data_IF_982872611764
#
_entry.id   IF_982872611764
#
_cell.length_a   1.000
_cell.length_b   1.000
_cell.length_c   1.000
_cell.angle_alpha   90.00
_cell.angle_beta   90.00
_cell.angle_gamma   90.00
#
_symmetry.space_group_name_H-M   'P 1'
#
loop_
_entity.id
_entity.type
_entity.pdbx_description
1 polymer ?
#
# COMPACT_ATOMS: atom_id res chain seq x y z
N UNK A 1 55.75 40.13 26.19
CA UNK A 1 56.57 40.20 25.11
C UNK A 1 56.72 38.39 24.42
N UNK A 2 56.92 37.45 24.95
CA UNK A 2 56.99 36.13 24.36
C UNK A 2 55.90 35.37 23.73
N UNK A 3 54.72 35.84 24.22
CA UNK A 3 53.24 35.24 23.49
C UNK A 3 52.87 35.69 22.41
N UNK A 4 53.25 37.47 22.31
CA UNK A 4 52.91 37.96 20.82
C UNK A 4 53.84 37.80 20.07
N UNK A 5 54.71 37.39 19.90
CA UNK A 5 55.75 36.61 18.55
C UNK A 5 55.83 35.07 18.81
N UNK A 6 55.41 34.30 19.33
CA UNK A 6 54.82 32.93 19.23
C UNK A 6 52.99 32.77 18.30
N UNK A 7 51.97 34.40 18.25
CA UNK A 7 51.33 33.96 17.72
C UNK A 7 51.90 34.47 16.52
N UNK A 8 52.46 35.74 15.98
CA UNK A 8 52.77 36.31 14.30
C UNK A 8 53.49 34.90 14.23
N UNK A 9 54.44 34.10 14.17
CA UNK A 9 54.96 32.84 13.66
C UNK A 9 53.78 31.90 13.31
N UNK A 10 53.14 31.54 14.58
CA UNK A 10 51.54 30.45 13.84
C UNK A 10 51.23 30.76 13.17
N UNK A 11 50.84 32.32 13.04
CA UNK A 11 49.98 32.65 11.71
C UNK A 11 50.59 33.01 10.28
N UNK A 12 51.92 32.94 10.58
CA UNK A 12 52.56 33.44 8.86
C UNK A 12 53.02 31.71 8.44
N UNK A 13 53.25 30.71 9.36
CA UNK A 13 52.70 29.59 9.40
C UNK A 13 51.72 28.53 8.69
N UNK A 14 50.81 29.45 9.00
CA UNK A 14 49.15 28.97 8.80
C UNK A 14 49.20 29.46 7.08
N UNK A 15 49.87 30.79 6.78
CA UNK A 15 49.16 31.30 5.68
C UNK A 15 50.04 30.74 4.61
N UNK A 16 50.89 30.37 4.97
CA UNK A 16 51.77 29.57 4.06
C UNK A 16 51.29 28.37 3.61
N UNK A 17 50.94 27.41 4.75
CA UNK A 17 49.79 26.12 4.89
C UNK A 17 48.51 26.35 3.84
N UNK A 18 47.80 27.69 3.67
CA UNK A 18 46.19 27.67 2.73
C UNK A 18 47.00 28.42 1.29
N UNK A 19 48.34 27.49 0.37
CA UNK A 19 48.28 27.59 -0.49
C UNK A 19 47.57 27.45 -1.06
N UNK A 20 46.98 27.72 -2.45
CA UNK A 20 45.61 26.95 -3.54
C UNK A 20 46.33 25.69 -3.71
N UNK A 21 47.27 25.13 -4.24
CA UNK A 21 47.85 23.52 -4.52
C UNK A 21 47.48 23.26 -3.38
N UNK A 22 47.40 22.85 -1.78
CA UNK A 22 47.30 22.04 -1.03
C UNK A 22 45.37 22.67 -0.67
N UNK A 23 44.85 23.88 -0.93
CA UNK A 23 43.21 23.81 -1.14
C UNK A 23 42.56 23.27 -2.14
N UNK A 24 43.26 22.60 -3.31
CA UNK A 24 42.44 21.87 -4.18
C UNK A 24 42.87 20.27 -4.04
N UNK A 25 44.35 20.12 -3.15
CA UNK A 25 44.34 18.67 -2.78
C UNK A 25 43.21 18.11 -1.49
N UNK A 26 42.91 19.32 -0.87
CA UNK A 26 42.34 19.32 0.01
C UNK A 26 40.62 19.06 -0.52
N UNK A 27 40.41 19.96 -1.06
CA UNK A 27 39.14 19.56 -1.93
C UNK A 27 38.63 18.71 -2.62
N UNK A 28 40.12 17.99 -3.08
CA UNK A 28 39.98 16.40 -4.07
C UNK A 28 39.55 15.44 -2.94
N UNK A 29 40.55 15.27 -1.32
CA UNK A 29 40.46 14.86 -0.85
C UNK A 29 38.61 14.74 -0.39
N UNK A 30 38.06 15.61 0.21
CA UNK A 30 36.87 16.26 0.33
C UNK A 30 35.89 15.43 -0.51
N UNK A 31 35.87 15.71 -1.79
CA UNK A 31 34.94 15.22 -2.85
C UNK A 31 35.31 13.14 -2.87
N UNK A 32 36.16 13.02 -3.20
CA UNK A 32 36.61 11.81 -3.04
C UNK A 32 35.86 10.25 -2.31
N UNK A 33 36.12 11.59 -0.79
CA UNK A 33 35.86 10.69 0.64
C UNK A 33 34.15 11.14 0.46
N UNK A 34 33.59 12.12 0.07
CA UNK A 34 32.20 11.69 -0.25
C UNK A 34 31.26 11.10 -0.99
N UNK A 35 32.21 11.34 -2.48
CA UNK A 35 31.73 10.04 -3.05
C UNK A 35 31.94 8.64 -2.74
N UNK A 36 33.00 7.88 -2.20
CA UNK A 36 33.12 6.85 -1.66
C UNK A 36 31.76 6.66 -0.53
N UNK A 37 31.81 7.55 0.52
CA UNK A 37 30.73 7.35 1.77
C UNK A 37 29.62 7.35 1.18
N UNK A 38 29.00 7.94 -0.14
CA UNK A 38 27.71 7.99 -0.41
C UNK A 38 27.57 6.45 -1.60
N UNK A 39 28.79 6.54 -2.36
CA UNK A 39 28.58 5.14 -2.86
C UNK A 39 29.01 3.38 -1.87
N UNK A 40 29.32 4.23 -0.77
CA UNK A 40 29.22 2.87 0.46
C UNK A 40 28.12 2.58 1.17
N UNK A 41 27.41 3.81 1.32
CA UNK A 41 25.71 3.94 1.30
C UNK A 41 25.24 3.17 0.41
N UNK A 42 25.21 2.93 -1.26
CA UNK A 42 24.37 2.59 -2.27
C UNK A 42 25.00 1.29 -2.44
N UNK A 43 25.81 0.89 -2.07
CA UNK A 43 26.58 -0.61 -1.59
C UNK A 43 25.89 -1.32 -0.90
N UNK A 44 26.22 -0.67 0.60
CA UNK A 44 25.56 -1.26 2.00
C UNK A 44 23.80 -1.51 2.14
N UNK A 45 23.56 -0.05 1.64
CA UNK A 45 21.75 -0.04 1.78
C UNK A 45 21.23 -0.21 0.16
N UNK A 46 21.68 0.07 -0.63
CA UNK A 46 21.50 -0.26 -1.85
C UNK A 46 21.84 -1.57 -2.58
N UNK A 47 22.73 -2.02 -2.27
CA UNK A 47 22.34 -3.53 -2.22
C UNK A 47 21.73 -4.27 -2.32
N UNK A 48 21.12 -4.37 -1.08
CA UNK A 48 20.08 -4.79 0.17
C UNK A 48 18.70 -4.12 -0.68
N UNK A 49 18.55 -2.54 -1.22
CA UNK A 49 17.22 -2.96 -1.87
C UNK A 49 17.04 -2.97 -3.20
N UNK A 50 18.51 -2.83 -4.34
CA UNK A 50 18.45 -3.39 -5.24
C UNK A 50 18.57 -4.97 -6.02
N UNK A 51 18.69 -5.88 -5.12
CA UNK A 51 18.67 -7.31 -4.87
C UNK A 51 17.66 -7.85 -5.19
N UNK A 52 16.62 -7.07 -3.60
CA UNK A 52 15.51 -7.38 -3.61
C UNK A 52 14.16 -6.62 -4.45
N UNK A 53 14.82 -5.34 -4.90
CA UNK A 53 13.91 -4.86 -6.04
C UNK A 53 14.10 -5.17 -7.25
N UNK A 54 14.96 -6.07 -8.31
CA UNK A 54 15.27 -6.77 -9.08
C UNK A 54 14.27 -7.82 -8.95
N UNK A 55 14.63 -8.37 -7.77
CA UNK A 55 13.58 -9.80 -7.57
C UNK A 55 12.08 -9.28 -7.10
N UNK A 56 12.15 -8.33 -6.74
CA UNK A 56 10.51 -8.10 -6.23
C UNK A 56 9.85 -7.36 -7.57
N UNK A 57 10.45 -6.31 -8.29
CA UNK A 57 9.82 -5.96 -9.70
C UNK A 57 9.42 -6.86 -10.49
N UNK A 58 10.10 -8.09 -10.93
CA UNK A 58 10.21 -8.98 -11.88
C UNK A 58 9.50 -10.06 -11.52
N UNK A 59 8.94 -10.04 -9.91
CA UNK A 59 7.80 -10.68 -9.18
C UNK A 59 6.65 -10.40 -9.23
N UNK A 60 6.53 -8.96 -9.14
CA UNK A 60 5.59 -7.80 -9.72
C UNK A 60 4.88 -8.01 -11.01
N UNK A 61 5.94 -7.57 -12.01
CA UNK A 61 5.46 -7.81 -13.69
C UNK A 61 5.47 -8.99 -13.64
N UNK A 62 5.56 -10.52 -13.51
CA UNK A 62 5.51 -11.67 -13.57
C UNK A 62 4.12 -12.11 -12.99
N UNK A 63 3.42 -11.89 -11.41
CA UNK A 63 2.76 -12.28 -10.61
C UNK A 63 1.39 -11.21 -11.11
N UNK A 64 1.67 -10.03 -11.92
CA UNK A 64 0.63 -9.15 -11.74
C UNK A 64 0.53 -7.89 -10.32
N UNK A 65 0.27 -7.34 -10.19
CA UNK A 65 -0.59 -6.75 -9.13
C UNK A 65 -1.32 -7.26 -8.40
N UNK A 66 -1.11 -7.78 -6.91
CA UNK A 66 -1.61 -8.26 -6.22
C UNK A 66 -2.78 -7.55 -5.85
N UNK A 67 -4.10 -8.14 -6.95
CA UNK A 67 -5.48 -6.94 -6.73
C UNK A 67 -5.71 -7.10 -5.08
N UNK A 68 -6.00 -8.55 -4.81
CA UNK A 68 -6.60 -9.13 -3.75
C UNK A 68 -5.48 -8.35 -2.34
N UNK A 69 -4.40 -8.27 -2.79
CA UNK A 69 -3.60 -7.81 -1.53
C UNK A 69 -4.16 -6.20 -0.94
N UNK A 70 -3.87 -5.39 -2.55
CA UNK A 70 -4.48 -4.00 -2.41
C UNK A 70 -5.66 -4.21 -2.17
N UNK A 71 -6.60 -4.64 -2.47
CA UNK A 71 -7.90 -4.20 -2.46
C UNK A 71 -8.64 -5.54 -0.93
N UNK A 72 -7.77 -5.73 -0.35
CA UNK A 72 -8.48 -6.58 0.83
C UNK A 72 -7.45 -6.46 2.38
N UNK A 73 -6.34 -6.37 1.79
CA UNK A 73 -5.04 -6.75 3.14
C UNK A 73 -4.61 -5.23 2.96
N UNK A 74 -4.19 -4.11 1.90
CA UNK A 74 -3.56 -2.96 1.96
C UNK A 74 -4.33 -2.24 2.57
N UNK A 75 -4.84 -1.45 3.54
CA UNK A 75 -5.90 -0.40 3.84
C UNK A 75 -5.35 0.01 5.25
N UNK A 76 -6.05 1.07 5.64
CA UNK A 76 -6.59 2.08 6.97
C UNK A 76 -7.97 1.86 7.66
N UNK A 77 -7.92 1.86 8.61
CA UNK A 77 -8.89 2.09 9.17
C UNK A 77 -8.84 3.51 9.46
N UNK A 78 -9.76 4.53 9.00
CA UNK A 78 -10.03 6.21 9.19
C UNK A 78 -10.91 6.46 10.19
N UNK A 79 -11.08 5.34 11.78
CA UNK A 79 -12.55 6.09 12.20
C UNK A 79 -13.07 4.90 12.68
N UNK A 80 -14.28 5.18 13.50
CA UNK A 80 -14.92 3.86 13.97
C UNK A 80 -15.19 2.98 12.85
N UNK A 81 -14.69 1.95 12.67
CA UNK A 81 -15.39 0.48 11.93
C UNK A 81 -15.28 1.02 10.90
N UNK A 82 -14.85 2.02 9.93
CA UNK A 82 -14.69 2.35 8.72
C UNK A 82 -12.98 1.94 7.99
N UNK A 83 -13.06 0.64 7.62
CA UNK A 83 -11.77 0.11 6.28
C UNK A 83 -12.06 1.00 5.00
N UNK A 84 -11.12 1.19 4.75
CA UNK A 84 -10.35 1.52 3.18
C UNK A 84 -9.21 1.02 2.71
N UNK A 85 -9.11 1.08 1.46
CA UNK A 85 -7.96 0.83 0.71
C UNK A 85 -7.10 1.65 0.43
N UNK A 86 -6.06 1.24 0.04
CA UNK A 86 -4.95 2.79 -0.21
C UNK A 86 -5.02 2.79 -1.99
N UNK A 87 -5.44 4.38 -1.96
CA UNK A 87 -5.71 4.20 -3.61
C UNK A 87 -6.90 4.45 -4.46
N UNK A 88 -8.05 4.24 -3.35
CA UNK A 88 -9.44 4.37 -3.60
C UNK A 88 -10.23 4.87 -2.53
N UNK A 89 -11.20 5.51 -2.38
CA UNK A 89 -12.03 5.41 -1.61
C UNK A 89 -13.15 4.61 -1.60
N UNK A 90 -13.73 3.56 -0.88
CA UNK A 90 -14.93 3.11 -0.47
C UNK A 90 -16.45 3.85 -0.50
N UNK A 91 -16.98 3.50 -1.17
CA UNK A 91 -18.46 4.38 -1.22
C UNK A 91 -19.19 3.30 -0.29
N UNK A 92 -19.82 4.00 0.94
CA UNK A 92 -20.87 3.62 1.60
C UNK A 92 -22.19 3.30 0.93
N UNK A 93 -22.72 2.20 -0.04
CA UNK A 93 -24.27 2.14 -0.72
C UNK A 93 -25.25 2.24 0.38
N UNK A 94 -26.50 2.49 -0.05
CA UNK A 94 -27.40 3.07 0.62
C UNK A 94 -28.56 1.26 0.01
N UNK A 95 -29.17 0.88 0.34
CA UNK A 95 -29.97 -0.53 0.03
C UNK A 95 -30.49 -0.38 -1.38
N UNK A 96 -30.87 1.01 -1.75
CA UNK A 96 -32.15 1.23 -2.72
C UNK A 96 -30.59 1.54 -4.28
N UNK A 97 -29.08 1.59 -3.70
CA UNK A 97 -28.22 1.85 -4.63
C UNK A 97 -26.84 0.57 -4.95
N UNK A 98 -27.49 -0.35 -3.96
CA UNK A 98 -26.61 -1.56 -4.15
C UNK A 98 -27.82 -2.39 -4.74
N UNK A 99 -29.01 -2.14 -4.55
CA UNK A 99 -30.15 -2.84 -5.37
C UNK A 99 -29.98 -2.12 -7.55
N UNK A 100 -29.65 -0.96 -7.08
CA UNK A 100 -29.64 -0.11 -8.62
C UNK A 100 -28.18 -1.02 -9.17
N UNK A 101 -27.24 -1.01 -8.29
CA UNK A 101 -26.10 -1.68 -8.95
C UNK A 101 -25.96 -3.06 -9.31
N UNK A 102 -26.67 -3.59 -8.79
CA UNK A 102 -27.17 -5.20 -9.02
C UNK A 102 -27.85 -5.43 -10.22
N UNK A 103 -28.71 -4.40 -10.44
CA UNK A 103 -29.50 -4.14 -11.79
C UNK A 103 -29.36 -3.91 -12.73
N UNK A 104 -28.26 -3.02 -13.33
CA UNK A 104 -27.11 -2.72 -13.68
C UNK A 104 -26.24 -3.87 -14.21
N UNK A 105 -25.61 -4.34 -13.34
CA UNK A 105 -24.93 -5.76 -14.05
C UNK A 105 -26.14 -6.95 -14.39
N UNK A 106 -27.16 -7.11 -14.61
CA UNK A 106 -27.53 -7.68 -14.93
C UNK A 106 -28.21 -7.16 -16.02
N UNK A 107 -28.74 -6.10 -16.28
CA UNK A 107 -28.65 -5.22 -18.03
C UNK A 107 -27.92 -5.37 -18.90
N UNK A 108 -26.60 -5.59 -18.38
CA UNK A 108 -25.17 -5.62 -19.35
C UNK A 108 -25.10 -7.45 -19.87
N UNK A 109 -26.14 -7.77 -19.96
CA UNK A 109 -26.00 -9.71 -19.75
C UNK A 109 -25.43 -10.65 -18.77
N UNK A 110 -25.25 -10.00 -17.93
CA UNK A 110 -24.86 -10.82 -16.69
C UNK A 110 -26.17 -11.41 -15.69
N UNK A 111 -25.77 -13.09 -15.76
CA UNK A 111 -26.29 -13.32 -14.34
C UNK A 111 -25.81 -12.80 -13.30
N UNK A 112 -26.39 -12.37 -12.19
CA UNK A 112 -25.75 -12.28 -10.91
C UNK A 112 -26.15 -13.82 -9.76
N UNK A 113 -24.65 -14.71 -9.88
CA UNK A 113 -24.72 -15.48 -9.05
C UNK A 113 -23.60 -15.62 -7.98
N UNK A 114 -23.94 -15.15 -7.14
CA UNK A 114 -22.94 -15.17 -5.87
C UNK A 114 -23.01 -16.18 -4.39
N UNK A 115 -21.77 -17.01 -4.22
CA UNK A 115 -21.56 -18.19 -3.60
C UNK A 115 -21.03 -17.54 -2.45
N UNK A 116 -21.57 -17.28 -1.02
CA UNK A 116 -20.95 -17.23 0.24
C UNK A 116 -20.24 -18.51 0.74
N UNK A 117 -19.29 -18.99 0.90
CA UNK A 117 -18.40 -20.40 1.06
C UNK A 117 -17.77 -20.22 2.42
N UNK A 118 -17.93 -20.42 3.39
CA UNK A 118 -17.10 -20.90 4.54
C UNK A 118 -18.06 -21.14 6.16
N UNK A 119 -17.32 -20.42 6.86
CA UNK A 119 -18.04 -20.66 8.56
C UNK A 119 -18.88 -19.98 8.57
N UNK A 120 -19.45 -19.99 10.35
CA UNK A 120 -20.27 -18.92 10.79
C UNK A 120 -20.38 -17.85 10.40
N UNK A 121 -19.25 -16.73 10.31
CA UNK A 121 -18.67 -15.92 9.74
C UNK A 121 -19.25 -15.18 8.54
N UNK A 122 -19.22 -16.01 7.40
CA UNK A 122 -19.49 -16.19 6.01
C UNK A 122 -20.56 -16.14 6.21
N UNK A 123 -21.30 -17.17 6.97
CA UNK A 123 -22.67 -16.70 6.75
C UNK A 123 -23.70 -15.56 7.58
N UNK A 124 -23.35 -15.05 8.31
CA UNK A 124 -23.50 -13.81 9.05
C UNK A 124 -23.43 -12.52 7.87
N UNK A 125 -22.34 -12.27 7.26
CA UNK A 125 -22.13 -11.75 6.02
C UNK A 125 -22.93 -11.96 4.70
N UNK A 126 -23.70 -13.24 4.62
CA UNK A 126 -24.78 -13.91 3.40
C UNK A 126 -26.01 -12.68 4.17
N UNK A 127 -26.24 -13.20 5.20
CA UNK A 127 -27.51 -12.79 5.96
C UNK A 127 -27.18 -10.70 5.87
N UNK A 128 -26.20 -10.24 5.96
CA UNK A 128 -26.10 -9.05 6.09
C UNK A 128 -26.17 -8.59 4.25
N UNK A 129 -25.96 -8.93 3.51
CA UNK A 129 -25.57 -9.23 2.41
C UNK A 129 -27.32 -9.32 1.60
N UNK A 130 -27.76 -10.20 2.14
CA UNK A 130 -29.53 -10.25 1.45
C UNK A 130 -30.02 -8.91 2.11
N UNK A 131 -29.79 -8.40 4.06
CA UNK A 131 -30.75 -7.13 4.08
C UNK A 131 -30.28 -6.14 3.28
N UNK A 132 -29.36 -5.55 2.78
CA UNK A 132 -28.70 -5.28 2.47
C UNK A 132 -29.16 -5.00 0.70
N UNK A 133 -29.92 -5.98 0.15
CA UNK A 133 -30.17 -5.82 -0.82
C UNK A 133 -31.59 -5.72 -0.85
N UNK A 134 -32.38 -6.33 -0.10
CA UNK A 134 -33.55 -6.40 0.34
C UNK A 134 -34.01 -5.97 1.83
N UNK A 135 -34.32 -4.88 2.43
CA UNK A 135 -34.58 -4.09 3.63
C UNK A 135 -35.55 -4.96 4.13
N UNK A 136 -36.25 -5.84 3.93
CA UNK A 136 -37.64 -6.81 4.50
C UNK A 136 -37.08 -8.18 3.73
N UNK A 137 -35.99 -8.59 4.44
CA UNK A 137 -35.37 -10.51 4.72
C UNK A 137 -36.10 -10.75 6.36
N UNK A 138 -37.13 -11.98 6.23
CA UNK A 138 -37.54 -12.71 6.97
C UNK A 138 -36.19 -13.45 7.50
N UNK A 139 -36.00 -13.39 9.05
CA UNK A 139 -35.05 -14.20 9.42
C UNK A 139 -34.27 -15.71 8.90
N UNK A 140 -33.78 -16.23 7.85
CA UNK A 140 -33.52 -17.56 7.53
C UNK A 140 -32.02 -17.75 8.38
N UNK A 141 -32.74 -18.26 9.47
CA UNK A 141 -31.76 -18.74 10.83
C UNK A 141 -31.92 -20.32 10.51
N UNK A 142 -30.46 -20.58 10.34
CA UNK A 142 -30.37 -22.08 10.49
C UNK A 142 -29.09 -22.56 9.61
N UNK A 143 -28.40 -23.58 10.49
CA UNK A 143 -27.12 -24.33 9.88
C UNK A 143 -27.10 -25.10 8.20
N UNK A 144 -27.79 -24.55 7.87
CA UNK A 144 -28.30 -25.46 6.54
C UNK A 144 -27.92 -24.11 4.99
N UNK A 145 -27.73 -25.05 3.28
CA UNK A 145 -27.48 -24.32 2.68
C UNK A 145 -29.03 -23.32 2.07
N UNK A 146 -28.40 -22.28 2.37
CA UNK A 146 -29.58 -21.44 2.26
C UNK A 146 -29.62 -20.63 0.82
N UNK A 147 -30.71 -20.84 -0.08
CA UNK A 147 -30.51 -19.89 -1.28
C UNK A 147 -31.58 -18.88 -1.17
N UNK A 148 -30.82 -17.42 -1.72
CA UNK A 148 -32.06 -16.58 -1.86
C UNK A 148 -31.68 -15.73 -3.50
N UNK A 149 -33.18 -16.01 -3.99
CA UNK A 149 -33.13 -15.53 -5.45
C UNK A 149 -34.03 -14.48 -5.53
N UNK A 150 -33.68 -13.50 -6.55
CA UNK A 150 -34.34 -11.92 -6.93
C UNK A 150 -34.83 -12.12 -7.83
N UNK A 151 -35.62 -12.35 -8.91
CA UNK A 151 -36.44 -12.11 -9.65
C UNK A 151 -36.11 -11.09 -10.71
N UNK A 152 -36.43 -9.39 -10.36
CA UNK A 152 -35.91 -8.28 -10.61
C UNK A 152 -34.71 -8.14 -10.72
N UNK A 153 -33.82 -8.83 -10.32
CA UNK A 153 -32.37 -8.91 -10.46
C UNK A 153 -31.51 -9.74 -11.50
N UNK A 154 -31.96 -10.91 -11.57
CA UNK A 154 -31.69 -11.52 -12.07
C UNK A 154 -30.36 -12.59 -10.96
N UNK A 155 -31.15 -12.63 -9.83
CA UNK A 155 -30.12 -12.59 -8.73
C UNK A 155 -29.92 -13.57 -8.13
N UNK A 156 -29.23 -14.69 -7.50
CA UNK A 156 -29.07 -16.22 -7.29
C UNK A 156 -28.03 -15.87 -6.53
N UNK A 157 -28.17 -15.80 -4.72
CA UNK A 157 -27.33 -15.83 -3.77
C UNK A 157 -27.57 -17.26 -3.42
N UNK A 158 -26.27 -17.58 -2.81
CA UNK A 158 -26.38 -19.03 -2.12
C UNK A 158 -25.03 -18.98 -0.91
N UNK A 159 -25.58 -19.68 0.28
CA UNK A 159 -24.56 -20.46 1.41
C UNK A 159 -24.39 -21.74 1.04
N UNK A 160 -22.99 -22.20 1.74
CA UNK A 160 -22.64 -23.34 1.90
C UNK A 160 -21.93 -23.53 3.08
#
# INVERSE_FOLDING_TARGET
MVEEGRHITASSEFIHRINARNCKLVACFVVVGFVLYHGVIHLTYGASWRLRVRLSALSAFLAGIDTCKWLLSDGRFQGYHVWQPYGCMLHTYTNAESRMCLRYIAYWGGKNHIVFVGDSRIRQLYGAFVQQVQPSPAPQQGHRDLLYEEKDLHLTVRVA
#
